data_IF_036543181637
#
_entry.id   IF_036543181637
#
_cell.length_a   1.000
_cell.length_b   1.000
_cell.length_c   1.000
_cell.angle_alpha   90.00
_cell.angle_beta   90.00
_cell.angle_gamma   90.00
#
_symmetry.space_group_name_H-M   'P 1'
#
loop_
_entity.id
_entity.type
_entity.pdbx_description
1 polymer ?
#
# COMPACT_ATOMS: atom_id res chain seq x y z
N UNK A 1 7.50 -9.71 10.81
CA UNK A 1 6.53 -9.27 9.94
C UNK A 1 6.99 -8.40 8.91
N UNK A 2 6.61 -8.26 8.25
CA UNK A 2 6.90 -6.78 7.03
C UNK A 2 6.94 -5.20 7.52
N UNK A 3 7.17 -4.78 7.87
CA UNK A 3 6.30 -3.13 7.68
C UNK A 3 7.00 -2.28 6.27
N UNK A 4 5.34 -1.87 6.41
CA UNK A 4 5.10 -0.74 5.28
C UNK A 4 4.52 0.79 5.20
N UNK A 5 4.97 1.76 4.74
CA UNK A 5 4.43 2.82 4.44
C UNK A 5 4.21 3.11 3.37
N UNK A 6 3.13 4.18 3.28
CA UNK A 6 2.27 4.46 1.84
C UNK A 6 2.79 6.20 1.99
N UNK A 7 2.98 6.53 0.67
CA UNK A 7 3.70 7.80 0.50
C UNK A 7 2.45 8.35 -0.99
N UNK A 8 2.16 9.56 -0.54
CA UNK A 8 1.00 10.17 -1.81
C UNK A 8 1.85 11.01 -1.82
N UNK A 9 2.26 11.48 -3.51
CA UNK A 9 2.95 12.77 -3.85
C UNK A 9 2.00 13.22 -4.80
N UNK A 10 1.48 14.71 -4.40
CA UNK A 10 0.68 15.87 -5.26
C UNK A 10 -0.30 16.95 -3.88
N UNK A 11 0.29 18.02 -5.14
CA UNK A 11 0.12 19.10 -4.03
C UNK A 11 -1.85 18.66 -4.00
N UNK A 12 -2.35 18.63 -5.30
CA UNK A 12 -3.93 18.65 -4.94
C UNK A 12 -4.34 17.48 -3.80
N UNK A 13 -3.68 16.67 -3.58
CA UNK A 13 -3.97 15.65 -1.97
C UNK A 13 -3.92 16.55 -0.91
N UNK A 14 -2.83 16.96 -0.60
CA UNK A 14 -2.74 18.90 0.09
C UNK A 14 -3.57 19.60 0.49
N UNK A 15 -3.85 20.07 -0.90
CA UNK A 15 -5.25 21.13 -1.01
C UNK A 15 -6.58 20.60 -0.69
N UNK A 16 -6.86 19.77 -0.67
CA UNK A 16 -7.76 18.66 -0.56
C UNK A 16 -8.90 19.25 -1.70
N UNK A 17 -8.34 19.02 -2.99
CA UNK A 17 -9.16 18.78 -4.06
C UNK A 17 -9.16 17.81 -4.82
N UNK A 18 -8.24 16.79 -4.08
CA UNK A 18 -8.66 15.01 -4.35
C UNK A 18 -8.53 14.20 -3.30
N UNK A 19 -9.31 13.28 -2.93
CA UNK A 19 -9.28 12.34 -2.07
C UNK A 19 -8.57 11.44 -2.69
N UNK A 20 -7.28 10.49 -1.31
CA UNK A 20 -6.08 9.63 -1.43
C UNK A 20 -6.87 8.36 -1.36
N UNK A 21 -7.47 8.06 -2.31
CA UNK A 21 -7.81 6.45 -2.44
C UNK A 21 -7.05 5.27 -2.36
N UNK A 22 -6.04 5.97 -3.21
CA UNK A 22 -4.92 4.87 -3.76
C UNK A 22 -4.51 4.36 -2.52
N UNK A 23 -3.86 5.28 -1.44
CA UNK A 23 -3.48 4.64 -0.02
C UNK A 23 -4.12 3.69 0.34
N UNK A 24 -5.43 4.06 0.56
CA UNK A 24 -6.25 2.81 1.06
C UNK A 24 -7.26 1.07 0.64
N UNK A 25 -6.32 1.55 -0.88
CA UNK A 25 -7.06 0.05 -1.55
C UNK A 25 -5.65 -0.47 -1.40
N UNK A 26 -4.41 0.36 -1.40
CA UNK A 26 -2.60 -0.34 -1.24
C UNK A 26 -2.51 -1.00 -0.02
N UNK A 27 -3.32 -0.39 1.32
CA UNK A 27 -3.30 -0.81 2.69
C UNK A 27 -3.75 -2.09 2.95
N UNK A 28 -4.86 -2.24 1.99
CA UNK A 28 -6.31 -3.46 1.79
C UNK A 28 -5.26 -4.42 1.28
N UNK A 29 -4.44 -4.17 0.37
CA UNK A 29 -4.25 -5.30 -0.50
C UNK A 29 -2.86 -6.01 0.39
N UNK A 30 -2.02 -5.03 1.40
CA UNK A 30 -0.76 -4.94 1.70
C UNK A 30 -0.98 -5.80 3.15
N UNK A 31 -2.31 -5.47 3.75
CA UNK A 31 -2.88 -6.01 4.83
C UNK A 31 -3.43 -7.67 4.60
N UNK A 32 -4.04 -8.11 3.76
CA UNK A 32 -4.00 -9.13 3.01
C UNK A 32 -3.58 -10.26 2.57
N UNK A 33 -2.17 -9.91 2.88
CA UNK A 33 -0.79 -10.48 2.20
C UNK A 33 0.16 -10.90 3.89
N UNK A 34 -0.30 -10.27 5.33
CA UNK A 34 0.60 -10.02 5.94
C UNK A 34 1.71 -8.88 6.09
N UNK A 35 1.47 -8.02 5.44
CA UNK A 35 2.33 -6.71 5.73
C UNK A 35 1.31 -5.46 6.63
N UNK A 36 2.21 -5.09 7.46
CA UNK A 36 1.57 -3.90 8.20
C UNK A 36 2.00 -2.69 8.30
N UNK A 37 0.81 -2.00 7.41
CA UNK A 37 0.68 -0.77 7.26
C UNK A 37 1.16 0.37 8.41
N UNK A 38 2.80 1.01 8.29
CA UNK A 38 2.89 1.39 9.77
C UNK A 38 2.33 2.61 9.42
N UNK A 39 2.57 3.40 8.65
CA UNK A 39 1.98 4.56 8.04
C UNK A 39 2.13 5.16 6.52
N UNK A 40 0.89 6.49 6.61
CA UNK A 40 0.39 6.79 5.55
C UNK A 40 0.81 7.96 5.57
N UNK A 41 1.79 8.58 4.10
CA UNK A 41 2.04 10.52 4.35
C UNK A 41 1.64 10.92 3.25
N UNK A 42 1.10 12.26 3.07
CA UNK A 42 0.96 12.59 2.15
C UNK A 42 1.96 14.12 1.53
N UNK A 43 2.73 14.33 1.17
CA UNK A 43 3.10 15.72 0.64
C UNK A 43 3.58 16.12 -0.93
N UNK A 44 3.54 17.06 -1.10
CA UNK A 44 3.80 18.15 -1.95
C UNK A 44 5.04 17.70 -3.13
N UNK A 45 4.84 18.10 -4.20
CA UNK A 45 6.05 17.91 -5.83
C UNK A 45 6.86 18.39 -5.85
N UNK A 46 7.76 18.51 -4.64
CA UNK A 46 8.91 19.19 -4.30
C UNK A 46 10.17 18.22 -4.27
N UNK A 47 11.12 18.14 -5.24
CA UNK A 47 12.42 17.51 -4.76
C UNK A 47 12.82 17.11 -3.60
N UNK A 48 13.13 18.19 -2.41
CA UNK A 48 13.71 17.95 -1.73
C UNK A 48 13.00 17.12 -0.44
N UNK A 49 11.53 17.85 -0.37
CA UNK A 49 10.84 16.91 0.26
C UNK A 49 10.49 15.56 0.20
N UNK A 50 10.37 15.15 -1.80
CA UNK A 50 10.19 13.84 -1.57
C UNK A 50 11.40 12.73 -1.35
N UNK A 51 12.33 13.17 -1.49
CA UNK A 51 14.13 12.70 -0.71
C UNK A 51 14.49 12.57 0.48
N UNK A 52 13.85 13.56 0.98
CA UNK A 52 13.95 13.83 2.83
C UNK A 52 12.76 12.64 3.28
N UNK A 53 11.48 12.55 2.93
CA UNK A 53 10.63 11.94 3.11
C UNK A 53 10.55 10.50 2.82
N UNK A 54 11.11 9.83 1.65
CA UNK A 54 10.82 8.66 1.24
C UNK A 54 12.13 7.97 1.74
N UNK A 55 13.70 8.44 2.22
CA UNK A 55 14.66 8.40 2.71
C UNK A 55 14.28 8.16 3.87
N UNK A 56 13.36 8.94 4.76
CA UNK A 56 12.85 8.45 6.46
C UNK A 56 11.83 7.50 6.47
N UNK A 57 11.05 7.07 5.48
CA UNK A 57 10.19 6.10 5.37
C UNK A 57 10.86 4.79 5.53
N UNK A 58 12.14 4.47 4.11
CA UNK A 58 12.84 3.18 3.51
C UNK A 58 13.80 3.20 5.20
N UNK A 59 14.36 4.10 5.98
CA UNK A 59 14.54 3.70 7.45
C UNK A 59 13.80 3.27 8.47
N UNK A 60 12.82 2.67 8.20
CA UNK A 60 11.91 2.98 9.02
C UNK A 60 11.05 1.79 8.97
N UNK A 61 10.84 1.53 7.64
CA UNK A 61 10.20 0.02 7.17
C UNK A 61 10.52 -0.10 5.85
N UNK A 62 10.70 -1.89 5.45
CA UNK A 62 10.86 -2.92 4.76
C UNK A 62 10.51 -2.69 3.33
N UNK A 63 9.19 -1.69 3.27
CA UNK A 63 8.26 -1.87 1.97
C UNK A 63 8.04 -0.27 2.27
N UNK A 64 8.55 0.28 1.53
CA UNK A 64 7.67 1.88 1.16
C UNK A 64 6.95 2.09 -0.48
N UNK A 65 5.84 2.28 -0.65
CA UNK A 65 4.87 2.46 -1.94
C UNK A 65 4.82 4.06 -1.42
N UNK A 66 5.41 4.08 -2.99
CA UNK A 66 4.90 5.77 -3.45
C UNK A 66 4.06 5.83 -4.49
N UNK A 67 3.11 6.86 -4.42
CA UNK A 67 2.18 7.33 -5.63
C UNK A 67 2.01 8.74 -6.24
N UNK A 68 2.28 9.05 -7.28
CA UNK A 68 2.04 9.58 -7.63
C UNK A 68 3.38 10.77 -8.30
N UNK A 69 3.35 11.77 -9.48
CA UNK A 69 4.24 12.39 -10.02
C UNK A 69 5.02 11.75 -11.17
N UNK A 70 4.40 10.26 -11.26
CA UNK A 70 5.02 9.78 -12.52
C UNK A 70 4.71 10.01 -13.92
N UNK A 71 3.64 11.09 -13.82
CA UNK A 71 3.06 11.56 -15.61
C UNK A 71 4.69 12.08 -16.07
N UNK A 72 3.78 12.78 -17.69
CA UNK A 72 5.10 13.02 -18.37
C UNK A 72 5.47 14.55 -18.77
N UNK A 73 4.94 15.36 -17.72
CA UNK A 73 4.50 16.98 -17.85
C UNK A 73 6.28 17.35 -16.46
N UNK A 74 5.96 18.45 -16.27
CA UNK A 74 7.70 19.30 -15.83
C UNK A 74 7.68 19.16 -14.20
N UNK A 75 6.33 19.05 -13.86
CA UNK A 75 5.59 19.49 -12.48
C UNK A 75 6.05 17.33 -12.19
N UNK A 76 6.40 16.78 -12.92
CA UNK A 76 6.43 15.21 -12.27
C UNK A 76 8.06 15.11 -12.10
N UNK A 77 8.13 15.29 -10.93
CA UNK A 77 9.38 15.29 -10.33
C UNK A 77 10.03 14.12 -9.99
N UNK A 78 9.18 12.88 -9.36
CA UNK A 78 8.78 12.06 -8.82
C UNK A 78 9.93 11.06 -9.47
N UNK A 79 10.29 10.79 -10.45
CA UNK A 79 11.21 10.15 -11.39
C UNK A 79 12.92 10.44 -11.02
N UNK A 80 12.95 11.84 -10.75
CA UNK A 80 14.43 12.20 -10.68
C UNK A 80 14.87 12.06 -9.23
N UNK A 81 14.16 12.33 -8.51
CA UNK A 81 14.08 12.65 -7.05
C UNK A 81 14.31 10.86 -6.45
N UNK A 82 13.84 9.86 -7.17
CA UNK A 82 13.95 8.36 -7.28
C UNK A 82 15.68 8.18 -7.61
N UNK A 83 15.46 8.44 -8.89
CA UNK A 83 17.16 7.83 -9.73
C UNK A 83 18.66 8.87 -8.54
N UNK A 84 17.89 10.06 -7.37
CA UNK A 84 18.93 10.03 -6.36
C UNK A 84 19.15 9.09 -5.58
N UNK A 85 17.80 9.13 -4.98
CA UNK A 85 17.62 8.46 -4.10
C UNK A 85 18.30 7.14 -4.32
N UNK A 86 18.32 6.37 -5.25
CA UNK A 86 19.04 5.53 -5.53
C UNK A 86 20.26 4.99 -6.19
N UNK A 87 20.56 6.58 -6.16
CA UNK A 87 22.09 6.46 -6.74
C UNK A 87 22.34 6.32 -8.60
N UNK A 88 20.96 6.57 -8.75
CA UNK A 88 21.16 6.38 -10.58
C UNK A 88 21.86 7.37 -11.53
N UNK A 89 23.32 6.87 -11.93
CA UNK A 89 23.82 7.78 -12.81
C UNK A 89 23.34 7.73 -14.30
N UNK A 90 22.36 7.11 -14.96
CA UNK A 90 21.78 7.05 -16.11
C UNK A 90 20.37 6.63 -15.99
N UNK A 91 19.77 6.88 -17.59
CA UNK A 91 18.37 6.66 -17.21
C UNK A 91 18.39 5.47 -19.12
N UNK A 92 17.83 4.72 -18.37
CA UNK A 92 17.28 3.31 -19.64
C UNK A 92 15.96 2.91 -20.19
N UNK A 93 16.04 2.79 -21.13
CA UNK A 93 14.71 2.60 -21.97
C UNK A 93 14.16 0.98 -21.71
N UNK A 94 13.02 0.91 -20.90
CA UNK A 94 12.70 -0.26 -20.63
C UNK A 94 11.51 -0.40 -21.96
N UNK A 95 11.73 -1.43 -22.77
CA UNK A 95 11.05 -1.97 -23.91
C UNK A 95 9.80 -2.41 -23.44
N UNK A 96 9.47 -2.95 -22.31
CA UNK A 96 8.32 -3.63 -22.17
C UNK A 96 7.45 -2.27 -21.84
N UNK A 97 7.52 -1.67 -21.29
CA UNK A 97 7.02 -0.46 -21.06
C UNK A 97 6.68 0.15 -22.75
N UNK A 98 7.38 0.67 -23.17
CA UNK A 98 8.09 1.50 -24.48
C UNK A 98 6.92 0.51 -25.51
N UNK A 99 6.65 -0.66 -25.65
CA UNK A 99 5.57 -1.42 -26.12
C UNK A 99 4.66 -1.01 -25.97
N UNK A 100 3.68 -0.81 -24.47
CA UNK A 100 2.99 -0.53 -23.42
C UNK A 100 2.30 0.77 -23.83
N UNK A 101 3.12 1.58 -23.99
CA UNK A 101 3.02 3.39 -24.60
C UNK A 101 2.38 3.11 -25.80
N UNK A 102 2.97 2.53 -26.92
CA UNK A 102 2.76 2.22 -27.98
C UNK A 102 1.43 1.73 -28.22
N UNK A 103 0.86 0.68 -27.33
CA UNK A 103 -0.44 0.07 -28.09
C UNK A 103 -1.36 0.73 -27.14
N UNK A 104 -1.18 1.47 -25.95
CA UNK A 104 -2.10 2.31 -25.62
C UNK A 104 -2.68 3.25 -26.56
N UNK A 105 -1.55 4.08 -26.66
CA UNK A 105 -2.07 5.24 -27.75
C UNK A 105 -2.74 4.92 -28.97
N UNK A 106 -2.20 4.00 -29.30
CA UNK A 106 -2.15 3.49 -30.58
C UNK A 106 -3.55 2.95 -30.91
N UNK A 107 -4.02 2.23 -29.71
CA UNK A 107 -6.07 1.91 -29.62
C UNK A 107 -6.40 3.32 -29.15
N UNK A 108 -6.05 4.11 -28.56
CA UNK A 108 -6.90 5.46 -28.59
C UNK A 108 -7.06 6.39 -29.71
N UNK A 109 -6.35 6.16 -30.75
CA UNK A 109 -6.24 6.77 -32.20
C UNK A 109 -5.21 8.33 -32.22
N UNK A 110 -4.16 7.86 -30.92
CA UNK A 110 -3.21 8.63 -30.93
C UNK A 110 -1.66 8.46 -31.03
N UNK A 111 -1.20 9.34 -31.65
CA UNK A 111 0.18 9.69 -32.24
C UNK A 111 1.14 9.03 -30.94
N UNK A 112 2.36 8.57 -31.50
CA UNK A 112 3.33 8.22 -29.69
C UNK A 112 4.69 9.21 -30.17
N UNK A 113 4.01 10.69 -29.27
CA UNK A 113 5.25 11.75 -29.12
C UNK A 113 6.58 11.53 -28.42
N UNK A 114 7.78 12.10 -28.53
CA UNK A 114 8.54 12.21 -27.90
C UNK A 114 8.51 11.79 -26.01
N UNK A 115 7.82 12.63 -25.82
CA UNK A 115 6.87 12.91 -24.47
C UNK A 115 6.56 11.66 -23.85
N UNK A 116 5.73 11.42 -24.77
CA UNK A 116 5.32 9.58 -24.43
C UNK A 116 6.20 8.86 -23.98
N UNK A 117 7.14 8.88 -25.38
CA UNK A 117 8.83 7.53 -25.30
C UNK A 117 9.11 8.24 -23.77
N UNK A 118 9.44 9.28 -23.38
CA UNK A 118 10.38 9.78 -22.51
C UNK A 118 9.13 8.88 -20.68
N UNK A 119 8.38 8.38 -20.69
CA UNK A 119 7.86 7.75 -19.65
C UNK A 119 8.44 6.38 -19.43
N UNK A 120 8.80 5.79 -20.63
CA UNK A 120 9.59 4.38 -20.51
C UNK A 120 11.25 4.36 -19.98
N UNK A 121 11.83 6.05 -20.66
CA UNK A 121 13.06 5.99 -19.54
C UNK A 121 12.98 5.99 -17.99
N UNK A 122 13.37 5.26 -17.74
CA UNK A 122 13.40 4.54 -16.11
C UNK A 122 15.27 5.10 -15.59
N UNK A 123 15.05 5.33 -14.56
CA UNK A 123 16.30 4.85 -13.21
C UNK A 123 17.14 3.20 -13.58
N UNK A 124 18.42 3.68 -14.54
CA UNK A 124 19.22 2.44 -14.60
C UNK A 124 19.42 1.71 -13.18
N UNK A 125 19.20 1.98 -12.16
CA UNK A 125 18.66 0.87 -10.78
C UNK A 125 17.65 0.16 -10.43
N UNK A 126 16.83 0.53 -10.73
CA UNK A 126 15.45 -0.08 -11.31
C UNK A 126 14.90 -0.60 -12.06
N UNK A 127 14.33 -1.79 -11.27
CA UNK A 127 13.25 -2.71 -11.87
C UNK A 127 12.21 -2.30 -12.01
N UNK A 128 11.74 -2.82 -13.32
CA UNK A 128 10.10 -2.36 -13.60
C UNK A 128 9.21 -3.28 -13.82
N UNK A 129 7.64 -3.11 -13.29
CA UNK A 129 6.84 -3.96 -13.42
C UNK A 129 5.81 -2.93 -14.98
N UNK A 130 5.38 -3.46 -15.65
CA UNK A 130 4.76 -3.19 -16.99
C UNK A 130 3.47 -2.70 -16.31
N UNK A 131 3.24 -1.58 -16.59
CA UNK A 131 2.14 -0.74 -16.49
C UNK A 131 0.72 -0.92 -17.56
N UNK A 132 0.19 -2.11 -17.29
CA UNK A 132 -0.68 -2.81 -18.38
C UNK A 132 -2.28 -1.69 -18.41
N UNK A 133 -2.18 -0.63 -17.65
CA UNK A 133 -3.28 0.50 -17.69
C UNK A 133 -2.93 1.76 -18.38
N UNK A 134 -1.55 1.92 -18.34
CA UNK A 134 -1.28 3.89 -18.47
C UNK A 134 0.45 4.02 -18.66
N UNK A 135 0.92 4.72 -18.78
CA UNK A 135 1.94 4.66 -19.94
C UNK A 135 3.06 5.73 -18.82
N UNK A 136 2.87 5.29 -17.20
CA UNK A 136 4.06 5.71 -16.55
C UNK A 136 4.46 4.11 -16.07
N UNK A 137 5.39 4.04 -15.74
CA UNK A 137 6.10 2.80 -15.03
C UNK A 137 5.71 2.17 -13.48
N UNK A 138 5.68 1.42 -13.52
CA UNK A 138 5.67 1.14 -11.93
C UNK A 138 7.55 0.36 -11.83
N UNK A 139 8.27 1.12 -11.15
CA UNK A 139 9.13 1.42 -10.90
C UNK A 139 9.46 0.58 -9.47
N UNK A 140 10.53 -0.22 -9.10
CA UNK A 140 10.99 -0.99 -8.37
C UNK A 140 12.40 -0.98 -7.75
N UNK A 141 12.70 -0.15 -6.84
CA UNK A 141 14.38 -0.24 -5.94
C UNK A 141 14.29 -0.77 -4.74
N UNK A 142 15.38 -1.71 -5.64
CA UNK A 142 15.75 -2.87 -4.10
C UNK A 142 16.77 -2.33 -3.22
N UNK A 143 17.08 -1.86 -2.00
CA UNK A 143 17.75 -1.49 -1.26
C UNK A 143 18.54 -2.65 -0.40
N UNK A 144 19.75 -2.44 -0.49
CA UNK A 144 20.64 -3.55 0.19
C UNK A 144 20.74 -3.22 1.60
N UNK A 145 21.02 -4.02 3.04
CA UNK A 145 21.03 -3.46 4.61
C UNK A 145 21.86 -2.67 4.98
N UNK A 146 22.78 -2.44 3.69
CA UNK A 146 24.59 -1.56 4.22
C UNK A 146 23.36 0.42 3.97
N UNK A 147 22.18 0.09 3.44
CA UNK A 147 21.45 2.05 3.37
C UNK A 147 20.89 2.45 4.31
N UNK A 148 19.93 0.94 4.33
CA UNK A 148 19.23 2.01 5.92
C UNK A 148 19.19 1.08 6.92
N UNK A 149 20.15 -0.06 7.05
CA UNK A 149 20.30 -0.85 8.10
C UNK A 149 19.19 -2.02 8.11
N UNK A 150 18.41 -2.20 6.91
CA UNK A 150 17.73 -3.83 6.83
C UNK A 150 18.08 -3.30 5.52
N UNK A 151 17.05 -4.61 4.48
CA UNK A 151 16.83 -4.44 3.16
C UNK A 151 15.36 -3.70 2.91
N UNK A 152 15.28 -3.26 1.88
CA UNK A 152 14.28 -2.05 2.01
C UNK A 152 13.85 -2.14 0.63
N UNK A 153 12.63 -2.10 0.17
CA UNK A 153 12.36 -1.99 -1.37
C UNK A 153 10.94 -1.16 -1.39
N UNK A 154 11.54 -0.35 -2.96
CA UNK A 154 10.44 1.03 -2.73
C UNK A 154 10.21 0.90 -4.13
N UNK A 155 8.17 0.94 -4.15
CA UNK A 155 7.55 0.52 -5.09
C UNK A 155 6.78 2.15 -5.64
N UNK A 156 7.20 2.90 -6.97
CA UNK A 156 6.90 3.78 -7.45
C UNK A 156 5.50 3.84 -8.23
N UNK A 157 4.75 4.35 -7.61
CA UNK A 157 3.56 3.35 -8.48
C UNK A 157 2.89 4.86 -9.24
N UNK A 158 2.28 5.16 -10.66
CA UNK A 158 1.41 6.04 -10.84
C UNK A 158 0.35 6.87 -10.07
N UNK A 159 -0.35 7.91 -9.93
CA UNK A 159 -0.90 8.28 -9.06
C UNK A 159 -2.53 8.33 -9.42
N UNK A 160 -2.75 8.05 -10.93
CA UNK A 160 -3.62 7.84 -11.35
C UNK A 160 -4.59 6.47 -11.01
N UNK A 161 -5.61 6.83 -10.23
CA UNK A 161 -6.42 5.63 -9.00
C UNK A 161 -6.35 4.31 -10.32
N UNK A 162 -7.43 4.69 -11.20
CA UNK A 162 -7.59 3.60 -12.63
C UNK A 162 -6.21 2.57 -12.45
N UNK A 163 -4.61 3.32 -12.81
CA UNK A 163 -3.99 2.81 -13.31
C UNK A 163 -2.70 2.19 -12.03
N UNK A 164 -3.20 3.08 -10.63
CA UNK A 164 -2.87 2.83 -9.65
C UNK A 164 -3.80 1.24 -8.58
N UNK A 165 -4.62 0.96 -8.62
CA UNK A 165 -5.04 -0.09 -8.36
C UNK A 165 -5.44 -1.15 -9.18
N UNK A 166 -4.71 -1.47 -10.89
CA UNK A 166 -4.14 -2.05 -11.61
C UNK A 166 -3.28 -3.01 -11.67
N UNK A 167 -2.45 -2.01 -11.22
CA UNK A 167 -0.95 -2.18 -11.03
C UNK A 167 -0.79 -2.93 -9.28
N UNK A 168 -1.65 -3.04 -8.43
CA UNK A 168 -1.87 -4.17 -7.11
C UNK A 168 -1.07 -4.92 -7.10
N UNK A 169 -1.89 -5.85 -8.00
CA UNK A 169 -1.84 -7.16 -8.30
C UNK A 169 -0.40 -7.64 -8.81
N UNK A 170 0.42 -6.69 -9.36
CA UNK A 170 1.34 -7.25 -9.92
C UNK A 170 2.27 -6.70 -8.76
N UNK A 171 2.26 -5.75 -8.02
CA UNK A 171 3.41 -5.35 -7.10
C UNK A 171 2.83 -6.37 -6.06
N UNK A 172 1.62 -6.80 -5.38
CA UNK A 172 1.38 -7.80 -4.66
C UNK A 172 2.31 -9.29 -5.18
N UNK A 173 1.93 -9.53 -6.04
CA UNK A 173 3.01 -10.17 -6.54
C UNK A 173 4.62 -10.61 -6.39
N UNK A 174 4.67 -9.29 -6.31
CA UNK A 174 6.44 -9.11 -6.41
C UNK A 174 7.05 -9.14 -4.81
N UNK A 175 5.98 -8.74 -4.18
CA UNK A 175 6.17 -8.89 -2.73
C UNK A 175 6.53 -9.96 -2.29
N UNK A 176 5.17 -10.65 -2.53
CA UNK A 176 5.69 -12.57 -2.18
C UNK A 176 6.34 -13.09 -2.42
N UNK A 177 7.02 -12.49 -4.00
CA UNK A 177 8.47 -13.12 -4.16
C UNK A 177 9.97 -12.86 -3.06
N UNK A 178 9.33 -11.65 -2.62
CA UNK A 178 10.80 -11.20 -2.48
C UNK A 178 10.81 -10.46 -0.85
N UNK A 179 9.48 -10.97 -0.54
CA UNK A 179 9.40 -10.77 1.10
C UNK A 179 8.84 -11.75 2.12
N UNK A 180 9.70 -12.38 3.26
CA UNK A 180 9.13 -13.54 4.36
C UNK A 180 8.30 -12.89 4.87
N UNK A 181 6.70 -13.24 3.88
CA UNK A 181 5.42 -12.53 4.98
C UNK A 181 4.78 -13.29 5.98
N UNK A 182 4.48 -13.05 6.93
CA UNK A 182 3.58 -13.54 8.35
C UNK A 182 2.11 -13.42 7.83
N UNK A 183 1.33 -14.69 7.22
CA UNK A 183 -0.22 -14.60 7.83
C UNK A 183 -0.65 -14.11 8.71
N UNK A 184 -1.64 -13.07 7.89
CA UNK A 184 -2.44 -12.60 9.20
C UNK A 184 -4.07 -13.23 8.82
N UNK A 185 -4.40 -13.49 9.96
CA UNK A 185 -5.88 -13.64 10.02
C UNK A 185 -7.15 -12.82 10.74
N UNK A 186 -7.93 -12.33 9.68
CA UNK A 186 -9.42 -11.47 11.04
C UNK A 186 -10.38 -12.14 10.43
N UNK A 187 -11.66 -12.08 11.37
CA UNK A 187 -12.92 -12.09 10.89
C UNK A 187 -13.28 -10.97 11.67
N UNK A 188 -14.71 -10.48 11.26
CA UNK A 188 -15.71 -9.61 11.59
C UNK A 188 -16.61 -10.11 11.81
N UNK A 189 -17.34 -9.56 13.22
CA UNK A 189 -19.03 -9.86 13.76
C UNK A 189 -19.57 -8.35 13.50
N UNK A 190 -20.91 -7.82 13.42
CA UNK A 190 -21.98 -6.67 12.91
C UNK A 190 -22.07 -7.08 14.48
N UNK A 191 -22.48 -6.40 15.48
CA UNK A 191 -23.25 -6.06 16.71
C UNK A 191 -24.06 -4.52 16.42
N UNK A 192 -25.65 -5.18 16.24
CA UNK A 192 -26.80 -4.02 16.29
C UNK A 192 -27.23 -3.45 17.66
N UNK A 193 -27.74 -2.41 17.08
CA UNK A 193 -28.64 -1.46 18.64
C UNK A 193 -27.90 -1.18 19.72
N UNK A 194 -26.25 -1.51 20.09
CA UNK A 194 -25.59 -0.82 21.01
C UNK A 194 -24.90 0.28 20.31
N UNK A 195 -24.34 1.24 20.94
CA UNK A 195 -23.40 2.56 20.90
C UNK A 195 -22.12 2.03 21.35
N UNK A 196 -20.89 2.07 20.27
CA UNK A 196 -19.40 1.87 20.83
C UNK A 196 -18.93 1.89 22.45
N UNK A 197 -19.55 2.59 23.03
CA UNK A 197 -19.37 2.40 24.72
C UNK A 197 -20.21 1.53 25.25
N UNK A 198 -21.17 1.26 24.93
CA UNK A 198 -22.02 0.24 25.62
C UNK A 198 -21.51 -0.74 25.38
N UNK A 199 -21.33 -1.24 23.87
CA UNK A 199 -21.08 -2.08 23.90
C UNK A 199 -19.54 -2.65 24.60
N UNK A 200 -18.46 -1.43 24.33
CA UNK A 200 -17.37 -1.65 24.92
C UNK A 200 -17.12 -2.45 26.41
N UNK A 201 -18.04 -1.36 27.27
CA UNK A 201 -18.44 -2.04 28.76
C UNK A 201 -18.97 -3.38 29.20
N UNK A 202 -20.62 -3.69 27.91
CA UNK A 202 -20.74 -4.99 28.03
C UNK A 202 -20.07 -5.83 28.18
N UNK A 203 -19.11 -6.18 27.03
CA UNK A 203 -17.96 -6.97 26.37
C UNK A 203 -16.71 -6.79 27.29
N UNK A 204 -15.94 -5.94 28.31
CA UNK A 204 -14.84 -5.78 29.19
C UNK A 204 -13.86 -6.54 29.50
N UNK A 205 -15.19 -7.57 30.10
CA UNK A 205 -14.80 -9.07 30.82
C UNK A 205 -14.16 -10.29 29.49
N UNK A 206 -14.84 -9.82 28.35
CA UNK A 206 -14.31 -10.89 27.40
C UNK A 206 -13.50 -10.10 26.88
N UNK A 207 -13.03 -9.17 26.31
CA UNK A 207 -11.78 -7.98 25.61
C UNK A 207 -10.52 -8.34 26.57
N UNK A 208 -10.75 -8.45 27.56
CA UNK A 208 -9.14 -8.44 28.74
C UNK A 208 -9.10 -10.12 28.75
N UNK A 209 -9.98 -11.23 28.21
CA UNK A 209 -9.73 -12.63 28.48
C UNK A 209 -9.34 -12.93 26.79
N UNK A 210 -8.96 -12.32 26.23
CA UNK A 210 -8.57 -12.47 24.82
C UNK A 210 -6.94 -12.83 25.31
N UNK A 211 -6.72 -13.64 24.17
CA UNK A 211 -4.80 -14.18 24.09
C UNK A 211 -3.83 -12.78 23.32
N UNK A 212 -3.06 -12.66 24.40
CA UNK A 212 -2.25 -11.47 23.88
C UNK A 212 -2.05 -11.26 22.48
N UNK A 213 -1.95 -11.92 21.25
CA UNK A 213 -1.67 -12.69 20.31
C UNK A 213 -3.04 -11.98 19.20
N UNK A 214 -3.92 -12.23 20.09
CA UNK A 214 -4.98 -11.47 19.48
C UNK A 214 -5.89 -10.09 19.64
N UNK A 215 -6.01 -9.54 18.76
CA UNK A 215 -6.41 -8.00 18.41
C UNK A 215 -7.70 -7.37 18.05
N UNK A 216 -8.17 -6.95 19.34
CA UNK A 216 -9.55 -6.32 18.74
C UNK A 216 -9.58 -5.51 18.49
N UNK A 217 -10.66 -4.72 17.55
CA UNK A 217 -10.73 -3.48 16.75
C UNK A 217 -12.51 -3.26 16.63
N UNK A 218 -12.62 -1.84 17.43
CA UNK A 218 -13.81 -1.73 16.93
C UNK A 218 -13.86 -0.34 15.99
N UNK A 219 -14.81 -0.73 15.01
CA UNK A 219 -15.30 -0.16 13.58
C UNK A 219 -16.65 0.41 13.76
N UNK A 220 -16.57 1.23 14.20
CA UNK A 220 -18.14 1.86 14.49
C UNK A 220 -19.15 2.51 13.10
N UNK A 221 -19.87 2.06 12.77
CA UNK A 221 -20.58 2.91 11.57
C UNK A 221 -22.20 3.29 12.10
N UNK A 222 -22.52 4.27 11.96
CA UNK A 222 -23.63 5.13 12.42
C UNK A 222 -25.17 4.67 11.99
N UNK A 223 -24.43 4.14 10.67
CA UNK A 223 -26.11 2.95 9.67
C UNK A 223 -26.34 1.89 10.19
N UNK A 224 -25.17 1.08 10.39
CA UNK A 224 -25.48 -0.67 10.37
C UNK A 224 -24.88 -0.86 11.56
N UNK A 225 -24.25 0.12 12.81
CA UNK A 225 -24.14 -0.65 14.30
C UNK A 225 -22.59 -0.87 14.05
N UNK A 226 -21.64 -1.29 15.30
CA UNK A 226 -20.58 -1.40 15.50
C UNK A 226 -19.82 -2.93 14.87
N UNK A 227 -19.02 -2.87 13.68
CA UNK A 227 -18.11 -3.90 13.76
C UNK A 227 -17.24 -4.43 14.44
N UNK A 228 -17.05 -5.51 14.98
CA UNK A 228 -15.92 -6.17 15.77
C UNK A 228 -15.31 -6.74 14.81
N UNK A 229 -13.86 -6.57 14.81
CA UNK A 229 -12.72 -7.24 14.04
C UNK A 229 -11.64 -7.93 15.14
N UNK A 230 -11.68 -9.20 14.99
CA UNK A 230 -10.55 -10.18 15.58
C UNK A 230 -9.47 -10.29 14.42
N UNK A 231 -8.23 -10.24 14.85
CA UNK A 231 -6.75 -10.36 14.44
C UNK A 231 -6.07 -10.78 14.78
N UNK A 232 -5.51 -11.96 14.47
CA UNK A 232 -4.28 -12.57 14.81
C UNK A 232 -3.10 -12.26 13.82
N UNK A 233 -1.70 -12.46 13.98
CA UNK A 233 -0.56 -12.64 13.47
C UNK A 233 0.30 -14.14 13.21
N UNK A 234 0.68 -14.93 12.26
CA UNK A 234 1.12 -15.84 12.08
C UNK A 234 0.33 -16.90 12.14
N UNK A 235 0.79 -18.09 12.17
CA UNK A 235 0.27 -19.59 12.45
C UNK A 235 -0.36 -20.00 10.87
N UNK A 236 -0.81 -20.85 11.12
CA UNK A 236 -1.53 -21.82 10.17
C UNK A 236 -3.24 -20.99 10.17
N UNK A 237 -3.97 -21.18 8.75
CA UNK A 237 -4.84 -20.82 8.75
C UNK A 237 -6.32 -21.62 9.25
N UNK A 238 -6.01 -22.62 9.01
CA UNK A 238 -7.31 -23.65 9.51
C UNK A 238 -7.28 -23.55 11.24
N UNK A 239 -6.24 -23.27 12.03
CA UNK A 239 -5.80 -23.19 13.50
C UNK A 239 -6.33 -21.60 14.19
N UNK A 240 -5.83 -21.16 13.27
CA UNK A 240 -6.05 -19.22 13.29
C UNK A 240 -8.04 -18.77 13.13
N UNK A 241 -8.19 -19.39 11.88
CA UNK A 241 -9.34 -19.19 11.24
C UNK A 241 -10.42 -19.77 12.94
N UNK A 242 -10.13 -21.15 13.23
CA UNK A 242 -10.58 -21.71 13.99
C UNK A 242 -10.77 -21.23 15.68
N UNK A 243 -9.75 -20.48 16.15
CA UNK A 243 -9.41 -19.27 17.41
C UNK A 243 -10.50 -18.76 17.09
N UNK A 244 -10.17 -17.65 16.37
CA UNK A 244 -10.98 -16.66 15.92
C UNK A 244 -12.40 -17.04 16.14
N UNK A 245 -13.06 -17.93 15.78
CA UNK A 245 -14.54 -18.55 15.75
C UNK A 245 -14.64 -18.97 17.29
N UNK A 246 -13.96 -19.35 17.97
CA UNK A 246 -14.13 -20.06 19.33
C UNK A 246 -14.49 -18.60 20.07
N UNK A 247 -13.20 -17.74 20.07
CA UNK A 247 -14.05 -16.16 20.56
C UNK A 247 -14.91 -15.89 20.58
N UNK A 248 -15.25 -15.57 18.77
CA UNK A 248 -16.75 -15.12 18.54
C UNK A 248 -18.01 -16.02 19.26
N UNK A 249 -17.87 -17.31 19.38
CA UNK A 249 -18.72 -18.24 19.50
C UNK A 249 -18.53 -17.74 21.41
N UNK A 250 -17.42 -17.47 22.01
CA UNK A 250 -17.76 -16.92 23.45
C UNK A 250 -18.25 -15.65 23.85
N UNK A 251 -18.43 -15.15 22.79
CA UNK A 251 -18.85 -13.55 22.69
C UNK A 251 -20.47 -13.43 22.43
N UNK A 252 -20.77 -13.95 21.56
CA UNK A 252 -22.36 -14.30 21.45
C UNK A 252 -23.48 -14.78 22.57
N UNK A 253 -23.14 -15.49 23.56
CA UNK A 253 -23.69 -14.88 25.15
C UNK A 253 -23.87 -13.81 25.92
N UNK A 254 -22.72 -13.41 25.51
CA UNK A 254 -22.59 -12.16 26.60
C UNK A 254 -23.82 -11.15 25.91
N UNK A 255 -23.38 -10.98 24.50
CA UNK A 255 -24.44 -10.27 23.95
C UNK A 255 -26.03 -10.74 23.68
N UNK A 256 -26.41 -11.86 24.23
CA UNK A 256 -27.95 -12.13 24.76
C UNK A 256 -28.76 -12.64 23.77
N UNK A 257 -28.31 -12.74 22.13
CA UNK A 257 -29.52 -12.61 21.01
C UNK A 257 -28.81 -12.87 20.00
#
# INVERSE_FOLDING_TARGET
MANASICTIGDEILIGQIVDTNSSQISRALEDIGVKVTRMVSFGDDHDEIINTLTKELTSNEIVITTGGLGPTKDDITKAALAEISGSESYVVNDGQLKMVHEILHARGLDVLDINKAQALVPDTCEVIVNHMGTAPIMVFRFPVERFGHEATLYAMPGVPFEAIGAIPDVIKDIKAHESLTDIFHKCVMVFGLAESALSKEIESWEDSLPEDMHLAYLPNPLTGVRLRLSIYGGSREEEERRIDEEFARLKPILGR
#
